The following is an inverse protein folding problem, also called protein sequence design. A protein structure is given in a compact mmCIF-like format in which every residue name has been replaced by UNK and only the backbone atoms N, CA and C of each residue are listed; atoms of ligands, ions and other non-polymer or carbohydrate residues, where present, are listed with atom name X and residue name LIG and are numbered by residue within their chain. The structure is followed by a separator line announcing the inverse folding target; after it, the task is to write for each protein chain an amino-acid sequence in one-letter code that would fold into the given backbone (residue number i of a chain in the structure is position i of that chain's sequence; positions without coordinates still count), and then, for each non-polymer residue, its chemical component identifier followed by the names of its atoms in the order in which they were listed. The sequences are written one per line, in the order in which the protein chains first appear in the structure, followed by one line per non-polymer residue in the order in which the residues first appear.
data_IF_321890075422
#
_entry.id   IF_321890075422
#
_cell.length_a   1.000
_cell.length_b   1.000
_cell.length_c   1.000
_cell.angle_alpha   90.00
_cell.angle_beta   90.00
_cell.angle_gamma   90.00
#
_symmetry.space_group_name_H-M   'P 1'
#
loop_
_entity.id
_entity.type
_entity.pdbx_description
1 polymer ?
#
# COMPACT_ATOMS: atom_id res chain seq x y z
N UNK A 1 14.25 20.72 -22.27
CA UNK A 1 14.68 19.53 -21.88
C UNK A 1 13.65 18.65 -20.91
N UNK A 2 12.10 18.86 -20.98
CA UNK A 2 11.14 18.32 -19.86
C UNK A 2 10.14 17.90 -20.17
N UNK A 3 10.09 17.18 -21.74
CA UNK A 3 8.89 16.49 -22.33
C UNK A 3 9.01 14.70 -22.17
N UNK A 4 9.76 14.45 -21.56
CA UNK A 4 9.75 12.43 -21.65
C UNK A 4 9.51 12.28 -19.67
N UNK A 5 8.94 12.82 -18.70
CA UNK A 5 8.77 12.44 -17.54
C UNK A 5 6.89 12.55 -17.99
N UNK A 6 6.57 13.14 -18.42
CA UNK A 6 5.57 12.79 -18.25
C UNK A 6 4.77 12.15 -19.15
N UNK A 7 5.16 11.16 -20.11
CA UNK A 7 4.89 10.25 -20.95
C UNK A 7 4.14 8.97 -20.87
N UNK A 8 4.93 8.67 -19.59
CA UNK A 8 4.72 7.03 -18.74
C UNK A 8 3.10 7.10 -17.71
N UNK A 9 3.38 9.00 -16.98
CA UNK A 9 2.08 9.00 -16.28
C UNK A 9 0.77 8.94 -17.56
N UNK A 10 0.93 9.78 -18.30
CA UNK A 10 -0.23 8.99 -19.10
C UNK A 10 -0.52 8.26 -19.87
N UNK A 11 0.44 7.24 -19.78
CA UNK A 11 -0.37 5.38 -20.25
C UNK A 11 -1.16 5.38 -19.73
N UNK A 12 -0.73 4.98 -17.75
CA UNK A 12 -1.78 4.20 -17.41
C UNK A 12 -2.86 5.34 -17.11
N UNK A 13 -2.82 6.34 -17.18
CA UNK A 13 -3.90 7.24 -17.24
C UNK A 13 -5.32 6.89 -18.51
N UNK A 14 -4.47 7.05 -19.36
CA UNK A 14 -4.97 6.70 -20.68
C UNK A 14 -5.74 5.55 -21.22
N UNK A 15 -4.73 4.48 -20.32
CA UNK A 15 -5.07 2.83 -20.70
C UNK A 15 -6.30 2.81 -19.87
N UNK A 16 -6.80 3.58 -19.07
CA UNK A 16 -8.07 3.57 -18.11
C UNK A 16 -9.43 4.17 -18.64
N UNK A 17 -8.81 5.56 -18.81
CA UNK A 17 -9.93 6.55 -19.65
C UNK A 17 -10.02 6.31 -20.98
N UNK A 18 -9.30 5.82 -21.68
CA UNK A 18 -9.29 5.30 -23.39
C UNK A 18 -10.62 4.06 -23.45
N UNK A 19 -10.84 3.10 -22.60
CA UNK A 19 -11.45 2.34 -22.26
C UNK A 19 -13.19 3.12 -22.04
N UNK A 20 -13.36 4.40 -22.03
CA UNK A 20 -14.50 4.80 -21.70
C UNK A 20 -14.86 5.92 -22.84
N UNK A 21 -14.14 6.17 -23.84
CA UNK A 21 -14.33 7.18 -24.87
C UNK A 21 -15.01 7.86 -25.26
N UNK A 22 -14.07 8.96 -24.91
CA UNK A 22 -15.17 10.12 -25.58
C UNK A 22 -13.82 11.48 -25.60
N UNK A 23 -13.55 12.01 -26.80
CA UNK A 23 -13.18 13.33 -26.99
C UNK A 23 -13.83 13.84 -28.30
N UNK A 24 -14.24 15.09 -27.83
CA UNK A 24 -14.72 15.84 -29.16
C UNK A 24 -16.49 16.40 -28.16
N UNK A 25 -16.74 17.27 -27.77
CA UNK A 25 -17.59 18.36 -27.91
C UNK A 25 -17.39 19.74 -27.90
N UNK A 26 -17.86 20.69 -28.80
CA UNK A 26 -18.15 21.81 -29.15
C UNK A 26 -17.02 22.86 -28.29
N UNK A 27 -16.28 23.47 -29.48
CA UNK A 27 -15.93 24.48 -29.31
C UNK A 27 -15.06 25.92 -28.26
N UNK A 28 -14.97 25.11 -26.78
CA UNK A 28 -14.77 25.75 -25.67
C UNK A 28 -13.36 25.27 -25.15
N UNK A 29 -12.87 26.49 -25.19
CA UNK A 29 -11.23 26.99 -24.38
C UNK A 29 -11.25 25.28 -23.54
N UNK A 30 -10.51 25.05 -23.17
CA UNK A 30 -9.85 24.23 -21.44
C UNK A 30 -10.04 24.97 -20.33
N UNK A 31 -9.86 26.39 -20.68
CA UNK A 31 -9.86 27.49 -19.11
C UNK A 31 -11.43 27.78 -19.32
N UNK A 32 -12.30 27.81 -20.22
CA UNK A 32 -14.13 27.70 -19.95
C UNK A 32 -14.61 26.27 -19.23
N UNK A 33 -13.99 25.33 -19.66
CA UNK A 33 -14.69 24.36 -19.34
C UNK A 33 -14.22 24.53 -17.94
N UNK A 34 -13.06 24.56 -17.13
CA UNK A 34 -12.40 24.34 -16.26
C UNK A 34 -13.01 25.45 -15.02
N UNK A 35 -13.32 26.58 -15.60
CA UNK A 35 -14.14 27.48 -14.75
C UNK A 35 -15.81 26.99 -14.44
N UNK A 36 -16.33 26.49 -15.43
CA UNK A 36 -17.21 26.11 -15.51
C UNK A 36 -17.48 24.32 -14.05
N UNK A 37 -16.52 23.82 -14.28
CA UNK A 37 -16.50 22.62 -13.37
C UNK A 37 -15.93 23.27 -11.69
N UNK A 38 -15.49 24.29 -11.73
CA UNK A 38 -15.04 24.61 -10.31
C UNK A 38 -16.32 25.34 -9.61
N UNK A 39 -17.03 25.32 -10.17
CA UNK A 39 -18.60 25.98 -9.45
C UNK A 39 -19.27 25.12 -8.88
N UNK A 40 -19.25 24.09 -8.73
CA UNK A 40 -19.69 22.56 -8.17
C UNK A 40 -18.67 22.02 -7.32
N UNK A 41 -17.37 22.33 -7.12
CA UNK A 41 -16.80 22.26 -6.10
C UNK A 41 -17.23 23.40 -5.48
N UNK A 42 -16.29 24.53 -5.76
CA UNK A 42 -16.95 25.85 -4.32
C UNK A 42 -18.19 25.51 -4.08
N UNK A 43 -19.47 25.10 -4.68
CA UNK A 43 -20.66 25.14 -3.71
C UNK A 43 -20.60 24.21 -2.61
N UNK A 44 -19.82 22.83 -2.68
CA UNK A 44 -20.01 21.92 -2.14
C UNK A 44 -19.08 22.61 -0.98
N UNK A 45 -18.11 23.48 -0.99
CA UNK A 45 -17.56 23.69 -0.09
C UNK A 45 -17.80 25.06 0.87
N UNK A 46 -18.98 25.44 0.14
CA UNK A 46 -19.75 26.84 0.83
C UNK A 46 -20.28 26.12 1.68
N UNK A 47 -20.96 25.44 1.05
CA UNK A 47 -22.53 24.56 1.58
C UNK A 47 -21.79 23.70 2.87
N UNK A 48 -20.76 23.18 2.87
CA UNK A 48 -19.97 22.22 4.12
C UNK A 48 -19.49 23.58 4.85
N UNK A 49 -19.21 24.69 4.94
CA UNK A 49 -18.33 25.51 5.89
C UNK A 49 -19.56 26.55 5.94
N UNK A 50 -20.83 26.35 5.58
CA UNK A 50 -22.01 26.86 6.54
C UNK A 50 -22.32 25.70 7.47
N UNK A 51 -21.96 24.75 7.70
CA UNK A 51 -22.60 23.71 8.39
C UNK A 51 -23.56 22.57 8.25
N UNK A 52 -23.81 22.72 6.66
CA UNK A 52 -24.70 21.71 6.05
C UNK A 52 -24.02 20.49 5.99
N UNK A 53 -23.96 19.57 6.41
CA UNK A 53 -22.71 17.94 6.36
C UNK A 53 -23.59 17.52 5.33
N UNK A 54 -24.52 16.80 5.22
CA UNK A 54 -25.65 15.82 5.06
C UNK A 54 -26.00 16.70 2.92
N UNK A 55 -25.92 17.85 3.37
CA UNK A 55 -26.21 18.66 1.85
C UNK A 55 -25.12 18.31 0.95
N UNK A 56 -23.99 19.01 1.97
CA UNK A 56 -22.81 18.80 1.08
C UNK A 56 -22.10 17.06 0.73
N UNK A 57 -22.12 16.57 1.65
CA UNK A 57 -22.66 14.93 0.80
C UNK A 57 -22.77 14.02 -0.09
N UNK A 58 -24.51 15.15 0.18
CA UNK A 58 -25.13 14.99 -1.15
C UNK A 58 -24.92 14.94 -2.19
N UNK A 59 -23.98 16.21 -2.87
CA UNK A 59 -23.78 16.76 -3.45
C UNK A 59 -22.65 16.80 -4.18
N UNK A 60 -21.49 16.32 -3.34
CA UNK A 60 -20.61 14.93 -3.41
C UNK A 60 -21.04 13.68 -4.09
N UNK A 61 -22.00 13.29 -3.90
CA UNK A 61 -22.14 11.80 -4.35
C UNK A 61 -23.43 12.11 -5.61
N UNK A 62 -23.78 13.18 -6.17
CA UNK A 62 -24.49 13.16 -7.31
C UNK A 62 -23.25 14.32 -8.43
N UNK A 63 -21.84 14.29 -7.96
CA UNK A 63 -21.26 15.01 -9.43
C UNK A 63 -20.08 13.42 -9.34
N UNK A 64 -20.04 12.63 -8.29
CA UNK A 64 -18.95 11.05 -8.19
C UNK A 64 -20.04 10.25 -9.45
N UNK A 65 -21.56 10.55 -9.14
CA UNK A 65 -21.98 9.49 -10.14
C UNK A 65 -22.72 9.94 -11.53
N UNK A 66 -22.78 11.80 -11.65
CA UNK A 66 -23.43 11.96 -13.09
C UNK A 66 -21.70 12.35 -13.79
N UNK A 67 -20.68 12.77 -13.03
CA UNK A 67 -19.31 13.13 -13.79
C UNK A 67 -18.46 12.62 -13.04
N UNK A 68 -18.04 11.10 -13.54
CA UNK A 68 -17.43 10.43 -12.82
C UNK A 68 -15.95 10.78 -13.27
N UNK A 69 -15.90 11.05 -14.74
CA UNK A 69 -14.24 11.21 -15.68
C UNK A 69 -14.70 12.37 -16.17
N UNK A 70 -15.49 13.88 -15.94
CA UNK A 70 -15.61 14.56 -16.43
C UNK A 70 -14.24 15.86 -16.06
N UNK A 71 -13.49 15.56 -16.85
CA UNK A 71 -11.78 16.44 -16.56
C UNK A 71 -12.06 17.61 -16.24
N UNK A 72 -10.70 17.87 -15.18
CA UNK A 72 -11.18 19.62 -14.36
C UNK A 72 -9.94 19.72 -14.64
N UNK A 73 -9.24 20.62 -15.21
CA UNK A 73 -7.56 21.47 -15.52
C UNK A 73 -7.70 22.16 -13.90
N UNK A 74 -7.60 21.87 -13.09
CA UNK A 74 -6.93 22.47 -12.05
C UNK A 74 -5.50 22.28 -11.50
N UNK A 75 -4.90 23.38 -10.66
CA UNK A 75 -3.42 23.30 -10.18
C UNK A 75 -2.68 22.11 -10.49
N UNK A 76 -1.75 22.36 -11.42
CA UNK A 76 -0.18 21.17 -11.59
C UNK A 76 -1.19 20.03 -12.66
N UNK A 77 -2.15 19.29 -12.31
CA UNK A 77 -2.28 18.07 -12.58
C UNK A 77 -3.83 17.62 -13.18
N UNK A 78 -3.90 17.05 -14.55
CA UNK A 78 -5.12 16.58 -15.13
C UNK A 78 -5.91 15.84 -13.76
N UNK A 79 -6.89 16.39 -13.66
CA UNK A 79 -7.81 15.38 -12.32
C UNK A 79 -9.01 15.13 -13.09
N UNK A 80 -10.64 14.60 -12.16
CA UNK A 80 -11.78 14.47 -12.84
C UNK A 80 -12.45 14.64 -11.55
N UNK A 81 -13.97 15.61 -11.92
CA UNK A 81 -14.72 15.55 -11.25
C UNK A 81 -14.98 14.96 -10.30
N UNK A 82 -15.28 13.65 -10.35
CA UNK A 82 -15.71 12.53 -9.82
C UNK A 82 -14.64 12.20 -8.57
N UNK A 83 -13.55 12.63 -9.22
CA UNK A 83 -12.31 12.19 -8.19
C UNK A 83 -11.87 13.28 -7.15
N UNK A 84 -12.36 14.75 -7.87
CA UNK A 84 -12.09 16.04 -6.32
C UNK A 84 -13.40 15.65 -5.97
N UNK A 85 -14.61 15.52 -6.10
CA UNK A 85 -15.72 15.14 -5.14
C UNK A 85 -15.69 14.34 -4.14
N UNK A 86 -14.81 12.85 -4.17
CA UNK A 86 -14.35 11.77 -3.48
C UNK A 86 -13.54 12.27 -2.74
N UNK A 87 -12.28 12.98 -2.71
CA UNK A 87 -11.76 13.38 -1.88
C UNK A 87 -12.06 14.41 -1.38
N UNK A 88 -13.36 15.66 -1.49
CA UNK A 88 -13.62 16.32 -0.31
C UNK A 88 -14.77 15.57 0.64
N UNK A 89 -15.39 14.48 0.18
CA UNK A 89 -15.77 13.46 0.99
C UNK A 89 -15.26 12.90 1.81
N UNK A 90 -14.04 12.76 1.94
CA UNK A 90 -13.10 11.86 2.54
C UNK A 90 -12.41 13.28 3.19
N UNK A 91 -12.28 14.28 2.82
CA UNK A 91 -11.63 15.34 3.55
C UNK A 91 -13.19 15.45 4.95
N UNK A 92 -14.02 16.10 4.47
CA UNK A 92 -15.24 16.31 5.35
C UNK A 92 -15.28 15.32 6.61
N UNK A 93 -15.79 13.79 5.72
CA UNK A 93 -15.56 12.93 6.82
C UNK A 93 -14.43 13.12 7.97
N UNK A 94 -12.95 13.16 7.77
CA UNK A 94 -12.04 12.77 8.60
C UNK A 94 -12.08 14.04 9.56
N UNK A 95 -12.80 15.43 9.38
CA UNK A 95 -12.68 16.64 9.86
C UNK A 95 -14.03 16.49 10.79
N UNK A 96 -14.98 15.92 10.42
CA UNK A 96 -15.98 15.62 11.38
C UNK A 96 -15.23 14.26 12.54
N UNK A 97 -15.33 13.27 11.73
CA UNK A 97 -14.08 12.34 13.21
C UNK A 97 -13.31 12.99 13.91
N UNK A 98 -12.54 13.97 13.46
CA UNK A 98 -11.56 15.06 14.18
C UNK A 98 -12.25 15.49 15.64
N UNK A 99 -13.35 15.98 15.05
CA UNK A 99 -13.73 18.02 15.58
C UNK A 99 -14.90 17.05 16.74
N UNK A 100 -15.21 15.65 16.57
CA UNK A 100 -15.97 15.11 17.86
C UNK A 100 -15.18 14.25 18.40
N UNK A 101 -14.32 14.16 18.43
CA UNK A 101 -13.15 13.45 19.10
C UNK A 101 -13.42 11.83 19.45
N UNK A 102 -14.01 11.32 18.34
CA UNK A 102 -14.79 10.44 17.84
C UNK A 102 -13.44 9.37 16.89
N UNK A 103 -12.17 10.14 16.38
CA UNK A 103 -10.88 9.26 15.86
C UNK A 103 -11.14 7.53 16.23
N UNK A 104 -11.97 7.11 17.04
CA UNK A 104 -12.13 5.82 17.83
C UNK A 104 -13.36 5.48 17.34
N UNK A 105 -14.34 6.11 17.54
CA UNK A 105 -16.17 5.75 17.34
C UNK A 105 -15.80 4.71 15.70
N UNK A 106 -16.28 3.66 15.99
CA UNK A 106 -16.05 2.48 14.95
C UNK A 106 -17.80 3.05 13.71
N UNK A 107 -18.75 2.80 14.84
CA UNK A 107 -20.19 3.45 14.16
C UNK A 107 -20.06 4.95 13.11
N UNK A 108 -19.21 5.65 13.59
CA UNK A 108 -18.83 6.94 12.52
C UNK A 108 -17.95 6.36 11.35
N UNK A 109 -16.96 5.40 12.07
CA UNK A 109 -16.45 5.02 10.82
C UNK A 109 -17.18 4.02 9.62
N UNK A 110 -17.76 3.47 10.75
CA UNK A 110 -19.08 1.90 9.58
C UNK A 110 -19.90 2.83 8.83
N UNK A 111 -20.93 4.06 9.35
CA UNK A 111 -21.52 4.92 8.78
C UNK A 111 -21.01 5.67 7.41
N UNK A 112 -19.71 5.81 7.35
CA UNK A 112 -18.74 6.43 6.55
C UNK A 112 -18.31 5.64 5.53
N UNK A 113 -17.78 4.07 5.70
CA UNK A 113 -17.74 2.96 4.92
C UNK A 113 -19.09 2.94 4.33
N UNK A 114 -19.98 2.94 4.99
CA UNK A 114 -21.61 2.59 3.82
C UNK A 114 -21.95 4.13 2.73
N UNK A 115 -21.36 5.16 3.30
CA UNK A 115 -21.96 5.99 2.23
C UNK A 115 -20.76 5.81 0.98
N UNK A 116 -19.59 5.74 1.30
CA UNK A 116 -18.96 5.47 0.17
C UNK A 116 -19.16 4.06 -0.76
N UNK A 117 -19.43 3.23 -0.04
CA UNK A 117 -19.96 1.79 -0.95
C UNK A 117 -21.39 2.15 -1.69
N UNK A 118 -22.20 3.06 -0.65
CA UNK A 118 -23.44 3.33 -1.90
C UNK A 118 -23.03 4.31 -3.05
N UNK A 119 -21.86 5.37 -3.22
CA UNK A 119 -21.61 6.26 -4.13
C UNK A 119 -20.92 4.89 -4.86
N UNK A 120 -20.36 4.29 -4.72
CA UNK A 120 -19.67 3.32 -5.74
C UNK A 120 -20.65 2.34 -5.99
N UNK A 121 -21.56 1.90 -5.75
CA UNK A 121 -22.87 0.84 -6.00
C UNK A 121 -23.10 1.58 -7.36
N UNK A 122 -23.27 3.16 -7.85
CA UNK A 122 -23.94 3.90 -8.62
C UNK A 122 -22.55 4.47 -9.74
N UNK A 123 -21.55 4.45 -9.20
CA UNK A 123 -20.51 4.30 -10.62
C UNK A 123 -19.45 3.70 -11.05
N UNK A 124 -19.35 4.13 -12.72
CA UNK A 124 -18.58 3.18 -13.76
C UNK A 124 -17.13 2.97 -13.81
N UNK A 125 -16.97 4.36 -12.81
CA UNK A 125 -15.74 4.79 -13.08
C UNK A 125 -14.33 3.70 -12.23
N UNK A 126 -13.79 3.12 -12.83
CA UNK A 126 -12.69 2.20 -12.16
C UNK A 126 -11.76 2.91 -11.03
N UNK A 127 -11.46 3.74 -11.23
CA UNK A 127 -10.30 4.45 -10.13
C UNK A 127 -11.17 5.11 -9.58
N UNK A 128 -12.24 5.29 -9.23
CA UNK A 128 -12.92 6.01 -8.40
C UNK A 128 -13.53 4.73 -7.27
N UNK A 129 -13.81 3.72 -7.94
CA UNK A 129 -13.75 2.14 -6.65
C UNK A 129 -12.59 1.87 -6.17
N UNK A 130 -11.37 1.94 -6.89
CA UNK A 130 -10.37 1.83 -6.65
C UNK A 130 -9.53 2.48 -5.32
N UNK A 131 -9.56 4.06 -6.14
CA UNK A 131 -9.47 4.91 -4.51
C UNK A 131 -10.12 4.78 -3.12
N UNK A 132 -11.70 4.72 -3.38
CA UNK A 132 -12.52 4.68 -2.74
C UNK A 132 -12.21 3.28 -1.57
N UNK A 133 -12.25 1.81 -2.30
CA UNK A 133 -11.85 0.49 -1.78
C UNK A 133 -10.56 0.57 -0.94
N UNK A 134 -9.37 1.51 -1.68
CA UNK A 134 -8.37 1.84 -0.93
C UNK A 134 -8.54 2.17 0.88
N UNK A 135 -9.03 3.39 0.60
CA UNK A 135 -9.88 4.21 1.61
C UNK A 135 -10.25 3.26 2.90
N UNK A 136 -11.56 2.94 2.18
CA UNK A 136 -12.58 1.26 2.77
C UNK A 136 -11.23 0.63 3.67
N UNK A 137 -10.42 0.23 3.03
CA UNK A 137 -9.65 -0.50 3.64
C UNK A 137 -8.42 -0.30 4.75
N UNK A 138 -7.87 1.10 4.38
CA UNK A 138 -7.43 1.96 5.40
C UNK A 138 -8.12 1.91 6.69
N UNK A 139 -9.14 2.56 6.51
CA UNK A 139 -10.22 2.93 7.86
C UNK A 139 -10.37 1.76 8.06
N UNK A 140 -10.45 0.04 7.62
CA UNK A 140 -10.84 -1.08 8.40
C UNK A 140 -9.72 -1.65 9.31
N UNK A 141 -8.79 -1.14 9.10
CA UNK A 141 -7.22 -1.37 9.38
C UNK A 141 -7.03 -0.76 10.63
N UNK A 142 -7.40 0.94 10.70
CA UNK A 142 -7.28 1.56 12.09
C UNK A 142 -8.60 1.07 12.79
N UNK A 143 -9.44 0.51 12.53
CA UNK A 143 -9.94 -0.25 13.27
C UNK A 143 -9.47 -1.77 14.34
N UNK A 144 -8.49 -2.04 13.74
CA UNK A 144 -7.94 -3.35 14.31
C UNK A 144 -9.13 -4.33 13.56
N UNK A 145 -9.57 -4.08 12.84
CA UNK A 145 -10.80 -5.28 11.50
C UNK A 145 -9.57 -5.63 10.41
N UNK A 146 -8.83 -6.09 10.65
CA UNK A 146 -7.85 -7.22 10.10
C UNK A 146 -8.35 -7.96 8.54
N UNK A 147 -9.45 -8.88 8.81
CA UNK A 147 -9.75 -9.38 8.04
C UNK A 147 -10.73 -8.67 6.65
N UNK A 148 -11.46 -7.55 7.19
CA UNK A 148 -12.36 -6.90 6.34
C UNK A 148 -11.35 -6.17 5.64
N UNK A 149 -9.96 -5.70 6.52
CA UNK A 149 -9.08 -4.26 5.81
C UNK A 149 -8.45 -5.50 4.59
N UNK A 150 -8.32 -6.60 4.78
CA UNK A 150 -7.43 -7.61 3.62
C UNK A 150 -8.37 -8.07 2.70
N UNK A 151 -9.65 -7.99 2.84
CA UNK A 151 -10.96 -8.14 1.75
C UNK A 151 -10.86 -7.00 1.08
N UNK A 152 -10.57 -5.66 1.40
CA UNK A 152 -11.04 -4.74 0.50
C UNK A 152 -9.39 -4.69 -0.34
N UNK A 153 -8.18 -4.80 0.69
CA UNK A 153 -7.26 -4.77 -0.75
C UNK A 153 -7.18 -5.99 -1.73
N UNK A 154 -7.80 -7.12 -1.21
CA UNK A 154 -7.50 -7.86 -2.41
C UNK A 154 -8.78 -7.70 -3.62
N UNK A 155 -9.54 -7.00 -2.87
CA UNK A 155 -10.26 -7.12 -4.20
C UNK A 155 -9.71 -6.25 -5.34
N UNK A 156 -9.08 -5.05 -5.12
CA UNK A 156 -8.32 -4.06 -5.78
C UNK A 156 -7.40 -4.65 -6.37
N UNK A 157 -6.36 -5.76 -5.92
CA UNK A 157 -5.39 -6.99 -6.85
C UNK A 157 -6.09 -7.19 -7.53
N UNK A 158 -7.66 -8.28 -6.85
CA UNK A 158 -8.04 -9.31 -8.03
C UNK A 158 -8.47 -8.22 -9.31
N UNK A 159 -9.29 -6.90 -9.14
CA UNK A 159 -10.25 -6.52 -10.09
C UNK A 159 -9.63 -5.75 -11.13
N UNK A 160 -8.59 -4.73 -10.46
CA UNK A 160 -7.77 -3.53 -10.90
C UNK A 160 -6.06 -4.15 -10.94
N UNK A 161 -5.65 -5.22 -11.43
CA UNK A 161 -4.37 -5.47 -11.18
C UNK A 161 -3.25 -4.30 -11.56
N UNK A 162 -3.91 -3.96 -12.82
CA UNK A 162 -2.61 -2.40 -13.28
C UNK A 162 -2.61 -0.98 -12.17
N UNK A 163 -4.05 -0.95 -11.32
CA UNK A 163 -4.04 -0.02 -10.06
C UNK A 163 -3.15 -0.58 -8.95
N UNK A 164 -3.05 -1.90 -8.64
CA UNK A 164 -2.46 -2.50 -7.64
C UNK A 164 -1.35 -2.13 -7.42
N UNK A 165 -0.36 -1.61 -8.24
CA UNK A 165 0.76 -1.26 -7.75
C UNK A 165 0.98 0.36 -7.25
N UNK A 166 2.55 0.53 -6.82
CA UNK A 166 2.85 2.06 -6.91
C UNK A 166 2.84 2.38 -8.43
N UNK A 167 2.92 4.33 -8.14
CA UNK A 167 3.39 4.72 -9.35
C UNK A 167 2.18 5.99 -9.82
N UNK A 168 0.98 6.12 -9.20
CA UNK A 168 -0.10 7.39 -9.55
C UNK A 168 0.14 8.10 -8.40
N UNK A 169 0.07 9.55 -9.08
CA UNK A 169 0.01 10.61 -8.04
C UNK A 169 -1.22 11.52 -8.06
N UNK A 170 -2.61 11.37 -7.25
CA UNK A 170 -3.30 12.48 -7.09
C UNK A 170 -3.10 13.41 -5.87
N UNK A 171 -3.70 14.84 -5.49
CA UNK A 171 -3.64 15.80 -5.24
C UNK A 171 -3.21 14.98 -3.55
N UNK A 172 -3.80 14.21 -3.60
CA UNK A 172 -3.82 13.44 -1.51
C UNK A 172 -2.90 11.59 -1.73
N UNK A 173 -3.29 11.43 -2.32
CA UNK A 173 -2.34 10.35 -2.47
C UNK A 173 -1.71 9.37 -3.65
N UNK A 174 -0.27 9.65 -3.50
CA UNK A 174 0.13 8.67 -4.69
C UNK A 174 -0.33 7.03 -4.70
N UNK A 175 -0.70 6.24 -5.88
CA UNK A 175 -0.94 5.09 -6.27
C UNK A 175 -2.07 4.45 -4.73
N UNK A 176 -2.68 3.12 -5.45
CA UNK A 176 -2.95 2.06 -4.80
C UNK A 176 -2.27 1.08 -4.31
N UNK A 177 -1.75 1.62 -3.20
CA UNK A 177 0.16 0.79 -2.43
C UNK A 177 -1.29 -0.58 -1.67
N UNK A 178 -2.59 -1.00 -2.71
CA UNK A 178 -3.51 -2.06 -1.59
C UNK A 178 -2.01 -3.42 -1.85
N UNK A 179 -1.19 -3.73 -2.53
CA UNK A 179 0.00 -4.98 -2.70
C UNK A 179 0.39 -4.66 -1.24
N UNK A 180 0.91 -3.30 -1.42
CA UNK A 180 1.77 -3.28 -0.28
C UNK A 180 1.28 -3.19 1.41
N UNK A 181 0.16 -2.80 0.83
CA UNK A 181 -0.61 -2.80 2.34
C UNK A 181 -1.23 -4.87 2.86
N UNK A 182 -1.13 -5.41 1.91
CA UNK A 182 -1.37 -7.01 1.57
C UNK A 182 -0.06 -7.73 2.13
N UNK A 183 0.98 -6.80 2.28
CA UNK A 183 2.10 -7.24 2.39
C UNK A 183 3.37 -6.93 3.35
N UNK A 184 3.63 -5.39 3.38
CA UNK A 184 4.21 -4.98 4.44
C UNK A 184 3.49 -4.26 5.59
N UNK A 185 2.14 -3.97 5.47
CA UNK A 185 1.16 -3.23 6.82
C UNK A 185 0.35 -4.64 7.44
N UNK A 186 0.59 -6.01 6.26
CA UNK A 186 0.31 -7.20 6.97
C UNK A 186 1.41 -7.62 7.70
N UNK A 187 2.64 -7.24 7.60
CA UNK A 187 3.73 -7.30 8.39
C UNK A 187 2.95 -6.98 9.69
N UNK A 188 3.10 -5.59 9.65
CA UNK A 188 2.67 -4.77 10.86
C UNK A 188 1.75 -4.90 11.50
N UNK A 189 0.71 -5.43 10.59
CA UNK A 189 -1.21 -5.53 11.74
C UNK A 189 -1.15 -6.27 12.31
N UNK A 190 -0.38 -7.31 12.63
CA UNK A 190 -0.53 -8.71 13.10
C UNK A 190 -1.35 -10.04 12.66
N UNK A 191 -0.94 -9.96 11.28
CA UNK A 191 -1.42 -10.80 10.35
C UNK A 191 -0.11 -12.45 10.25
N UNK A 192 -1.10 -13.72 10.06
CA UNK A 192 -0.03 -14.38 9.78
C UNK A 192 0.94 -15.26 8.50
N UNK A 193 2.00 -14.81 8.86
CA UNK A 193 2.97 -14.83 7.49
C UNK A 193 2.96 -15.94 6.71
N UNK A 194 2.25 -16.84 7.33
CA UNK A 194 1.96 -18.43 6.30
C UNK A 194 1.15 -17.76 5.03
N UNK A 195 -0.32 -16.88 5.68
CA UNK A 195 -0.99 -16.28 5.01
C UNK A 195 -0.86 -15.48 3.60
N UNK A 196 0.15 -14.39 4.32
CA UNK A 196 0.72 -13.83 3.66
C UNK A 196 1.55 -14.95 2.19
N UNK A 197 2.47 -15.41 2.42
CA UNK A 197 3.54 -15.97 1.78
C UNK A 197 2.46 -16.78 0.99
N UNK A 198 1.44 -17.35 1.63
CA UNK A 198 0.60 -18.44 0.05
C UNK A 198 -0.05 -17.23 -0.53
N UNK A 199 -0.85 -16.54 0.26
CA UNK A 199 -1.36 -15.89 -1.12
C UNK A 199 0.13 -14.93 -1.87
N UNK A 200 0.75 -14.35 -1.57
CA UNK A 200 1.53 -13.67 -2.68
C UNK A 200 2.15 -15.03 -3.55
N UNK A 201 2.22 -16.46 -3.17
CA UNK A 201 3.09 -17.59 -4.08
C UNK A 201 1.36 -17.55 -5.18
N UNK A 202 0.43 -17.66 -4.43
CA UNK A 202 -0.78 -18.21 -5.19
C UNK A 202 -0.64 -16.85 -6.31
N UNK A 203 -0.76 -15.15 -6.18
CA UNK A 203 -0.94 -14.23 -6.99
C UNK A 203 0.54 -14.38 -8.40
N UNK A 204 1.63 -14.88 -7.39
CA UNK A 204 2.96 -15.00 -8.60
C UNK A 204 2.42 -16.08 -9.75
N UNK A 205 1.52 -17.08 -9.19
CA UNK A 205 1.29 -18.05 -10.16
C UNK A 205 0.41 -17.72 -11.31
N UNK A 206 -0.91 -17.04 -10.44
CA UNK A 206 -2.02 -16.88 -11.14
C UNK A 206 -2.56 -15.38 -12.13
N UNK A 207 -1.67 -14.53 -11.77
CA UNK A 207 -1.88 -13.06 -12.30
C UNK A 207 -0.80 -13.75 -13.73
N UNK A 208 -1.74 -12.55 -14.77
CA UNK A 208 -1.34 -12.85 -16.21
C UNK A 208 -0.60 -11.53 -16.25
N UNK A 209 -1.11 -10.27 -15.51
CA UNK A 209 -0.42 -9.04 -15.09
C UNK A 209 1.30 -8.73 -14.95
N UNK A 210 2.32 -8.40 -15.92
CA UNK A 210 3.74 -8.67 -15.85
C UNK A 210 4.16 -7.76 -14.84
N UNK A 211 3.64 -6.91 -14.79
CA UNK A 211 4.38 -5.68 -13.94
C UNK A 211 3.92 -5.97 -12.33
N UNK A 212 2.80 -6.44 -12.09
CA UNK A 212 2.30 -7.11 -10.59
C UNK A 212 2.88 -8.11 -10.42
N UNK A 213 3.09 -9.52 -11.32
CA UNK A 213 3.87 -10.49 -11.48
C UNK A 213 5.08 -10.60 -10.74
N UNK A 214 6.00 -9.39 -10.92
CA UNK A 214 7.29 -9.24 -10.53
C UNK A 214 7.31 -8.61 -9.41
N UNK A 215 6.33 -7.54 -9.25
CA UNK A 215 5.97 -6.72 -8.40
C UNK A 215 5.66 -7.83 -6.94
N UNK A 216 4.91 -8.70 -7.13
CA UNK A 216 4.84 -9.52 -6.24
C UNK A 216 5.85 -10.50 -5.77
N UNK A 217 6.45 -10.92 -6.93
CA UNK A 217 7.76 -11.51 -6.34
C UNK A 217 8.56 -10.78 -5.66
N UNK A 218 8.71 -9.68 -5.95
CA UNK A 218 9.65 -8.31 -5.16
C UNK A 218 8.94 -8.75 -3.71
N UNK A 219 7.98 -8.72 -3.36
CA UNK A 219 7.09 -8.60 -2.28
C UNK A 219 7.09 -9.76 -1.26
N UNK A 220 7.43 -10.53 -2.28
CA UNK A 220 7.49 -12.39 -1.61
C UNK A 220 9.17 -12.79 -0.89
N UNK A 221 9.98 -12.19 -1.83
CA UNK A 221 11.37 -12.07 -1.64
C UNK A 221 11.83 -11.25 -0.37
N UNK A 222 11.04 -9.85 -0.16
CA UNK A 222 11.07 -9.20 1.20
C UNK A 222 10.14 -9.83 2.01
N UNK A 223 9.20 -10.44 2.04
CA UNK A 223 8.80 -11.06 2.78
C UNK A 223 9.41 -12.58 3.45
N UNK A 224 10.09 -13.68 2.95
CA UNK A 224 11.17 -14.33 3.05
C UNK A 224 12.23 -13.69 4.05
N UNK A 225 12.91 -12.47 3.46
CA UNK A 225 13.73 -11.62 3.83
C UNK A 225 13.44 -11.78 5.62
N UNK A 226 12.43 -10.89 5.44
CA UNK A 226 11.82 -10.97 6.93
C UNK A 226 11.23 -11.91 7.68
N UNK A 227 11.07 -13.02 7.02
CA UNK A 227 10.46 -14.13 7.59
C UNK A 227 11.41 -15.38 8.05
N UNK A 228 11.23 -16.56 8.66
CA UNK A 228 11.73 -17.83 9.02
C UNK A 228 12.65 -18.64 8.07
N UNK A 229 12.70 -18.01 6.84
CA UNK A 229 13.56 -18.96 5.58
C UNK A 229 15.21 -18.58 5.66
N UNK A 230 15.56 -19.48 4.92
CA UNK A 230 16.90 -19.96 4.73
C UNK A 230 17.71 -18.38 3.76
N UNK A 231 18.69 -18.26 4.17
CA UNK A 231 19.53 -17.26 3.25
C UNK A 231 19.68 -17.92 1.47
N UNK A 232 19.31 -18.93 1.62
CA UNK A 232 19.55 -19.79 0.11
C UNK A 232 17.75 -19.33 -0.56
N UNK A 233 17.03 -19.64 0.45
CA UNK A 233 15.60 -19.39 -0.22
C UNK A 233 15.52 -18.21 -0.57
N UNK A 234 15.72 -16.83 0.69
CA UNK A 234 15.70 -15.64 0.16
C UNK A 234 16.32 -15.26 -1.03
N UNK A 235 17.65 -15.68 -1.43
CA UNK A 235 18.22 -15.12 -2.48
C UNK A 235 17.75 -16.27 -3.86
N UNK A 236 17.27 -17.18 -3.83
CA UNK A 236 16.65 -18.09 -4.98
C UNK A 236 15.49 -16.79 -5.05
N UNK A 237 14.65 -16.43 -4.44
CA UNK A 237 13.50 -15.84 -4.73
C UNK A 237 13.61 -14.23 -4.94
N UNK A 238 15.01 -13.55 -4.69
CA UNK A 238 15.18 -12.52 -5.21
C UNK A 238 15.70 -12.43 -6.52
N UNK A 239 16.75 -13.63 -6.91
CA UNK A 239 16.58 -14.25 -8.67
C UNK A 239 15.79 -14.13 -9.56
N UNK A 240 14.29 -14.56 -8.84
CA UNK A 240 13.33 -14.50 -9.54
C UNK A 240 12.59 -13.05 -10.10
N UNK A 241 13.14 -12.35 -9.66
CA UNK A 241 12.63 -10.61 -9.60
C UNK A 241 13.43 -10.41 -11.50
N UNK A 242 12.32 -10.27 -11.84
CA UNK A 242 13.11 -9.25 -13.40
C UNK A 242 12.99 -7.76 -12.77
N UNK A 243 13.30 -6.71 -13.85
CA UNK A 243 13.13 -5.69 -13.72
C UNK A 243 11.65 -5.44 -14.20
N UNK A 244 11.25 -4.60 -12.81
CA UNK A 244 9.77 -3.88 -13.20
C UNK A 244 10.67 -2.54 -12.78
N UNK A 245 9.60 -1.75 -12.87
CA UNK A 245 9.61 0.36 -12.78
C UNK A 245 8.11 0.88 -12.28
N UNK A 246 8.51 1.45 -11.17
CA UNK A 246 7.41 2.34 -10.60
C UNK A 246 8.07 3.24 -9.68
N UNK A 247 7.31 4.63 -9.19
CA UNK A 247 7.61 5.29 -7.97
C UNK A 247 6.78 4.68 -7.04
N UNK A 248 7.76 4.12 -5.79
CA UNK A 248 7.07 4.53 -4.57
C UNK A 248 7.01 5.73 -4.09
N UNK A 249 6.15 6.09 -3.18
CA UNK A 249 5.93 7.30 -2.57
C UNK A 249 6.31 7.02 -1.09
N UNK A 250 6.23 6.28 -0.94
CA UNK A 250 6.80 5.34 0.53
C UNK A 250 7.94 5.55 0.71
N UNK A 251 8.34 5.38 -0.11
CA UNK A 251 10.12 5.52 -0.07
C UNK A 251 10.72 6.86 -0.69
N UNK A 252 9.72 7.73 -1.25
CA UNK A 252 9.84 8.88 -1.83
C UNK A 252 10.75 8.37 -3.17
N UNK A 253 10.90 7.16 -3.61
CA UNK A 253 12.10 6.75 -4.67
C UNK A 253 11.27 5.97 -5.92
N UNK A 254 11.67 5.67 -6.80
CA UNK A 254 11.52 4.67 -7.65
C UNK A 254 11.81 3.50 -7.52
N UNK A 255 11.25 2.05 -7.52
CA UNK A 255 11.53 0.94 -7.00
C UNK A 255 11.51 0.25 -8.18
N UNK A 256 12.77 -0.39 -8.42
CA UNK A 256 13.08 -1.18 -9.93
C UNK A 256 13.81 -2.63 -9.51
N UNK A 257 13.86 -3.31 -10.42
CA UNK A 257 13.94 -4.55 -10.40
C UNK A 257 15.61 -4.81 -9.61
N UNK A 258 16.27 -3.64 -9.65
CA UNK A 258 17.86 -3.86 -9.24
C UNK A 258 17.89 -3.28 -7.98
N UNK A 259 17.02 -3.00 -7.06
CA UNK A 259 17.09 -3.33 -5.80
C UNK A 259 16.75 -4.92 -5.52
N UNK A 260 16.60 -5.70 -6.21
CA UNK A 260 16.27 -7.06 -5.72
C UNK A 260 18.13 -7.47 -6.02
N UNK A 261 18.24 -6.87 -6.92
CA UNK A 261 19.71 -7.25 -7.95
C UNK A 261 20.90 -6.90 -6.34
N UNK A 262 20.90 -5.31 -6.20
CA UNK A 262 21.55 -4.85 -4.99
C UNK A 262 21.49 -5.90 -3.86
N UNK A 263 19.77 -6.04 -3.47
CA UNK A 263 20.08 -6.95 -2.40
C UNK A 263 20.28 -8.65 -2.28
N UNK A 264 20.39 -9.28 -3.24
CA UNK A 264 21.17 -10.77 -3.80
C UNK A 264 22.76 -10.15 -3.74
N UNK A 265 23.23 -9.33 -3.90
CA UNK A 265 24.78 -9.56 -3.50
C UNK A 265 24.56 -8.85 -2.17
N UNK A 266 24.32 -8.21 -1.66
CA UNK A 266 24.37 -7.91 -0.13
C UNK A 266 24.65 -8.93 0.71
N UNK A 267 23.61 -10.00 0.72
CA UNK A 267 23.03 -11.46 0.97
C UNK A 267 24.27 -12.38 0.58
N UNK A 268 24.47 -12.88 -0.76
CA UNK A 268 25.49 -13.40 -0.97
C UNK A 268 27.02 -13.04 -0.35
N UNK A 269 27.17 -11.52 0.05
CA UNK A 269 28.36 -11.31 0.75
C UNK A 269 28.38 -12.22 2.01
N UNK A 270 27.07 -12.02 2.53
CA UNK A 270 26.62 -12.68 3.94
C UNK A 270 26.84 -13.83 4.14
N UNK A 271 26.50 -14.78 2.69
CA UNK A 271 26.70 -16.06 2.77
C UNK A 271 27.99 -16.72 2.74
N UNK A 272 28.65 -15.76 2.14
CA UNK A 272 30.07 -16.28 2.71
C UNK A 272 30.90 -16.41 3.62
N UNK A 273 30.55 -15.35 4.52
CA UNK A 273 30.89 -15.35 6.10
C UNK A 273 30.66 -16.02 6.85
N UNK A 274 31.61 -16.77 7.43
CA UNK A 274 31.83 -18.17 8.67
C UNK A 274 30.51 -17.45 9.63
N UNK A 275 29.69 -18.48 9.85
CA UNK A 275 28.65 -18.37 11.00
C UNK A 275 29.88 -17.97 11.87
N UNK A 276 28.75 -16.69 13.20
CA UNK A 276 29.37 -16.57 14.41
C UNK A 276 28.43 -17.02 15.31
N UNK A 277 29.49 -17.78 16.27
CA UNK A 277 28.87 -19.11 17.45
C UNK A 277 28.28 -17.45 18.29
N UNK A 278 27.04 -17.56 18.96
CA UNK A 278 26.82 -16.86 19.91
C UNK A 278 25.59 -17.34 21.04
N UNK A 279 25.50 -16.81 22.59
CA UNK A 279 24.19 -17.43 23.05
C UNK A 279 23.23 -16.23 23.54
N UNK A 280 21.79 -16.68 23.75
CA UNK A 280 21.05 -15.68 23.83
C UNK A 280 21.37 -15.55 25.33
N UNK A 281 21.48 -14.19 26.10
CA UNK A 281 21.33 -13.86 27.30
C UNK A 281 20.86 -14.70 28.35
N UNK A 282 21.10 -14.94 29.63
CA UNK A 282 19.75 -15.12 30.64
C UNK A 282 19.15 -14.90 31.01
N UNK A 283 18.77 -13.44 31.11
CA UNK A 283 17.58 -12.68 31.38
C UNK A 283 16.16 -12.19 30.47
N UNK A 284 16.57 -12.44 29.57
CA UNK A 284 15.32 -12.58 28.78
C UNK A 284 14.69 -13.35 28.27
N UNK A 285 13.17 -13.32 28.35
CA UNK A 285 12.05 -13.98 27.82
C UNK A 285 11.81 -13.30 26.36
N UNK A 286 12.90 -14.32 25.94
CA UNK A 286 12.71 -14.21 24.32
C UNK A 286 11.33 -14.13 23.26
N UNK A 287 10.92 -14.08 23.52
CA UNK A 287 9.59 -13.27 22.06
C UNK A 287 9.72 -12.18 21.62
N UNK A 288 11.07 -12.17 21.15
CA UNK A 288 11.68 -10.81 20.28
C UNK A 288 10.51 -10.73 18.45
N UNK A 289 10.09 -9.26 18.70
CA UNK A 289 9.74 -9.30 17.31
C UNK A 289 10.27 -7.91 16.53
N UNK A 290 10.57 -8.60 15.55
CA UNK A 290 11.19 -6.35 14.53
C UNK A 290 9.89 -5.90 14.84
N UNK A 291 9.75 -4.69 15.05
CA UNK A 291 9.03 -3.78 15.36
C UNK A 291 8.03 -4.18 13.96
N UNK A 292 6.89 -4.53 14.60
CA UNK A 292 5.23 -4.56 13.91
C UNK A 292 5.30 -6.12 14.06
N UNK A 293 6.09 -7.01 14.20
CA UNK A 293 5.40 -8.50 13.85
C UNK A 293 5.34 -9.27 14.83
N UNK A 294 4.82 -10.52 14.97
CA UNK A 294 4.43 -11.73 15.71
C UNK A 294 5.88 -12.52 15.51
N UNK A 295 5.77 -13.22 16.91
CA UNK A 295 7.09 -14.33 16.58
C UNK A 295 7.13 -14.99 15.64
N UNK A 296 8.15 -15.08 15.08
CA UNK A 296 8.18 -16.67 13.99
C UNK A 296 8.86 -17.79 14.74
N UNK A 297 9.39 -17.49 15.83
CA UNK A 297 9.79 -18.70 16.54
C UNK A 297 10.50 -18.26 18.11
N UNK A 298 10.20 -18.86 19.11
CA UNK A 298 10.88 -18.58 20.04
C UNK A 298 11.98 -19.23 20.44
N UNK A 299 12.88 -18.65 20.81
CA UNK A 299 14.43 -18.96 20.91
C UNK A 299 14.43 -19.12 22.27
N UNK A 300 15.22 -20.38 23.24
CA UNK A 300 15.26 -20.34 24.36
C UNK A 300 16.37 -19.70 25.11
N UNK A 301 16.26 -18.98 26.44
CA UNK A 301 17.24 -18.27 27.04
C UNK A 301 18.32 -19.40 27.74
N UNK A 302 19.54 -19.15 27.40
CA UNK A 302 20.54 -19.80 27.14
C UNK A 302 21.03 -20.91 26.01
N UNK A 303 20.14 -20.23 24.64
CA UNK A 303 20.19 -21.27 23.53
C UNK A 303 21.72 -20.97 23.13
N UNK A 304 22.31 -21.71 22.49
CA UNK A 304 23.33 -21.66 21.59
C UNK A 304 23.09 -21.44 20.31
N UNK A 305 23.21 -20.23 19.44
CA UNK A 305 22.95 -19.61 18.44
C UNK A 305 23.69 -19.77 17.58
N UNK A 306 23.48 -19.59 15.48
CA UNK A 306 24.64 -19.17 15.05
C UNK A 306 23.81 -17.74 14.26
N UNK A 307 24.74 -16.61 14.50
CA UNK A 307 24.28 -15.36 13.97
C UNK A 307 24.57 -15.83 12.30
N UNK A 308 23.70 -15.30 11.17
CA UNK A 308 23.66 -15.70 10.20
C UNK A 308 24.28 -14.35 9.85
N UNK A 309 23.18 -12.86 9.64
CA UNK A 309 23.63 -11.87 9.70
C UNK A 309 22.70 -11.00 10.36
N UNK A 310 23.27 -9.41 10.43
CA UNK A 310 22.75 -8.06 11.03
C UNK A 310 21.99 -7.37 9.86
N UNK A 311 20.40 -7.26 10.63
CA UNK A 311 19.94 -5.85 9.75
C UNK A 311 19.96 -5.09 10.56
N UNK A 312 19.56 -3.55 10.22
CA UNK A 312 19.42 -2.23 10.96
C UNK A 312 17.73 -2.17 10.33
N UNK A 313 16.67 -2.56 11.71
CA UNK A 313 16.09 -2.44 11.29
C UNK A 313 15.28 -0.37 11.33
N UNK A 314 13.91 -0.54 10.88
CA UNK A 314 13.39 0.97 11.16
C UNK A 314 13.27 1.38 12.44
N UNK A 315 13.02 1.34 13.35
CA UNK A 315 13.12 1.27 14.67
C UNK A 315 14.67 2.08 14.94
N UNK A 316 15.61 1.72 14.32
CA UNK A 316 16.97 2.17 14.22
C UNK A 316 17.53 1.29 15.10
N UNK A 317 17.03 -0.11 15.85
CA UNK A 317 17.41 -0.75 15.90
C UNK A 317 18.54 -2.24 15.19
N UNK A 318 19.57 -2.69 15.83
CA UNK A 318 20.47 -3.96 15.05
C UNK A 318 19.59 -5.07 15.65
N UNK A 319 18.90 -5.87 14.69
CA UNK A 319 18.53 -7.33 14.66
C UNK A 319 19.62 -8.10 14.18
N UNK A 320 19.91 -9.38 14.51
CA UNK A 320 20.68 -10.51 14.03
C UNK A 320 19.54 -11.61 13.79
N UNK A 321 19.60 -11.75 12.13
CA UNK A 321 19.07 -13.43 12.10
C UNK A 321 20.11 -14.50 12.76
N UNK A 322 19.16 -15.44 13.51
CA UNK A 322 20.07 -16.17 13.96
C UNK A 322 19.30 -17.27 13.92
N UNK A 323 19.76 -18.46 13.46
CA UNK A 323 19.46 -20.35 13.24
C UNK A 323 20.18 -20.85 15.11
N UNK A 324 18.76 -21.35 15.21
CA UNK A 324 19.00 -21.81 16.53
C UNK A 324 19.79 -23.09 16.50
N UNK A 325 19.41 -24.05 17.76
CA UNK A 325 19.94 -25.74 17.10
C UNK A 325 19.15 -26.59 16.81
N UNK A 326 17.38 -26.51 16.76
CA UNK A 326 16.90 -27.04 16.11
C UNK A 326 16.71 -26.91 14.46
N UNK A 327 17.69 -25.84 14.02
CA UNK A 327 17.81 -25.90 12.28
C UNK A 327 16.85 -24.74 12.30
N UNK A 328 16.08 -24.31 13.20
CA UNK A 328 14.91 -22.89 12.95
C UNK A 328 15.86 -21.77 12.53
N UNK A 329 15.16 -20.96 11.78
CA UNK A 329 15.63 -19.48 11.70
C UNK A 329 14.90 -18.33 11.92
N UNK A 330 14.84 -17.64 12.82
CA UNK A 330 14.64 -16.23 13.46
C UNK A 330 15.23 -14.75 13.74
N UNK A 331 14.47 -14.04 14.07
CA UNK A 331 15.04 -12.64 14.42
C UNK A 331 15.06 -12.47 15.85
N UNK A 332 16.53 -11.78 16.68
CA UNK A 332 16.82 -11.51 17.97
C UNK A 332 17.40 -10.57 17.89
N UNK A 333 17.29 -9.38 19.00
CA UNK A 333 17.65 -7.97 19.22
C UNK A 333 18.87 -8.40 19.36
N UNK A 334 19.97 -7.42 18.57
CA UNK A 334 21.40 -7.95 19.12
C UNK A 334 22.02 -7.43 20.13
N UNK A 335 21.04 -6.95 21.43
CA UNK A 335 21.15 -6.68 22.62
C UNK A 335 21.33 -7.96 23.74
N UNK A 336 20.25 -8.84 23.23
CA UNK A 336 20.07 -9.76 24.05
C UNK A 336 20.77 -10.89 23.43
N UNK A 337 21.46 -10.79 22.35
CA UNK A 337 22.93 -11.68 22.40
C UNK A 337 24.11 -11.38 22.88
N UNK A 338 24.73 -12.24 23.71
CA UNK A 338 25.97 -12.78 23.88
C UNK A 338 27.19 -13.42 23.09
N UNK A 339 27.85 -12.35 22.62
CA UNK A 339 29.02 -12.97 21.50
C UNK A 339 30.11 -14.12 22.21
#
# INVERSE_FOLDING_TARGET
MFRIKNLILMTSLSILINQSGLSQQNGLTEADLTSANMVYLDEIDEIYKAGKFEEAVEKCHILIKEHPNQEVYTLEWNSTLGMEALQRLFSMFRREIRISDQLENKAVQDQFINNIEQVLNETKAAILVVVATLEMGKIRLGQGNLQQAEKKFREIVENFPNASIPGWKDITCYSCDALDYLTEDFLIGGWSYDSAKTYLSQLVNNTSDTLLKHYAKFCLAQLLDYGPSSLEEVIQKYHEVKEFWFFSPKHNNWLTGREAVNRVLELEILFYRKEVKAKIRPQVSVVYTYPGKRPSFDFRQGESISILYSNKGKDGLVWFKAKGKDGKIGWILATDVEK
#
